data_IF_004306526361
#
_entry.id   IF_004306526361
#
_cell.length_a   1.000
_cell.length_b   1.000
_cell.length_c   1.000
_cell.angle_alpha   90.00
_cell.angle_beta   90.00
_cell.angle_gamma   90.00
#
_symmetry.space_group_name_H-M   'P 1'
#
loop_
_entity.id
_entity.type
_entity.pdbx_description
1 polymer ?
#
# COMPACT_ATOMS: atom_id res chain seq x y z
N UNK A 1 -2.59 -29.02 -1.93
CA UNK A 1 -3.00 -28.40 -0.19
C UNK A 1 -3.02 -26.77 -0.76
N UNK A 2 -4.33 -26.62 -1.34
CA UNK A 2 -4.87 -25.08 -1.19
C UNK A 2 -4.77 -24.61 0.38
N UNK A 3 -3.64 -23.63 0.21
CA UNK A 3 -4.10 -22.77 1.76
C UNK A 3 -5.06 -21.95 1.69
N UNK A 4 -6.20 -21.97 2.19
CA UNK A 4 -6.93 -21.03 1.95
C UNK A 4 -6.42 -19.48 2.51
N UNK A 5 -6.38 -19.19 1.29
CA UNK A 5 -6.04 -17.51 0.82
C UNK A 5 -7.12 -16.85 1.62
N UNK A 6 -8.01 -17.22 2.28
CA UNK A 6 -9.34 -16.53 2.49
C UNK A 6 -9.04 -16.47 4.16
N UNK A 7 -8.60 -16.88 4.60
CA UNK A 7 -8.08 -17.06 6.40
C UNK A 7 -7.20 -16.50 6.83
N UNK A 8 -6.13 -16.33 5.96
CA UNK A 8 -5.18 -15.37 5.29
C UNK A 8 -5.28 -13.93 5.43
N UNK A 9 -6.29 -13.73 4.56
CA UNK A 9 -7.09 -12.47 4.24
C UNK A 9 -7.45 -11.93 4.96
N UNK A 10 -8.79 -12.75 5.93
CA UNK A 10 -9.04 -12.04 7.54
C UNK A 10 -8.19 -11.78 8.37
N UNK A 11 -7.23 -12.90 8.54
CA UNK A 11 -6.05 -12.15 9.48
C UNK A 11 -5.17 -11.40 9.19
N UNK A 12 -4.63 -10.59 8.05
CA UNK A 12 -4.40 -9.63 7.72
C UNK A 12 -5.10 -8.53 7.68
N UNK A 13 -6.58 -8.65 7.32
CA UNK A 13 -7.30 -7.62 7.31
C UNK A 13 -7.65 -7.05 8.98
N UNK A 14 -6.63 -7.73 10.16
CA UNK A 14 -6.54 -7.01 11.31
C UNK A 14 -5.14 -5.97 11.12
N UNK A 15 -4.18 -6.30 10.34
CA UNK A 15 -2.96 -5.73 10.56
C UNK A 15 -3.32 -3.98 10.13
N UNK A 16 -2.88 -3.25 10.64
CA UNK A 16 -3.49 -1.42 10.74
C UNK A 16 -2.75 -0.85 9.47
N UNK A 17 -1.93 -1.58 9.51
CA UNK A 17 -0.91 -1.06 8.03
C UNK A 17 -2.07 -1.71 6.37
N UNK A 18 -1.99 -2.73 6.52
CA UNK A 18 -3.08 -3.71 5.56
C UNK A 18 -4.05 -2.38 5.53
N UNK A 19 -4.91 -2.54 6.44
CA UNK A 19 -6.03 -1.72 6.19
C UNK A 19 -5.92 -0.21 5.71
N UNK A 20 -5.05 0.10 6.08
CA UNK A 20 -4.45 1.58 5.64
C UNK A 20 -3.98 1.67 3.96
N UNK A 21 -3.31 0.59 4.00
CA UNK A 21 -2.97 0.16 2.62
C UNK A 21 -4.14 -0.22 1.76
N UNK A 22 -4.71 -0.44 1.86
CA UNK A 22 -6.39 -1.05 1.13
C UNK A 22 -7.03 -0.15 1.06
N UNK A 23 -7.32 0.66 2.10
CA UNK A 23 -8.12 2.11 1.94
C UNK A 23 -7.72 2.85 0.49
N UNK A 24 -6.31 3.45 0.97
CA UNK A 24 -5.44 4.09 0.16
C UNK A 24 -5.25 3.44 -1.45
N UNK A 25 -5.05 2.01 -1.69
CA UNK A 25 -4.92 1.48 -3.11
C UNK A 25 -6.83 1.54 -3.71
N UNK A 26 -7.51 1.13 -2.60
CA UNK A 26 -9.31 1.33 -3.20
C UNK A 26 -9.77 2.67 -3.50
N UNK A 27 -8.89 3.74 -2.96
CA UNK A 27 -9.20 4.88 -3.54
C UNK A 27 -8.61 5.71 -4.62
N UNK A 28 -6.84 5.29 -5.10
CA UNK A 28 -6.75 5.20 -6.34
C UNK A 28 -7.09 4.98 -7.17
N UNK A 29 -7.36 3.44 -7.18
CA UNK A 29 -8.20 2.45 -8.35
C UNK A 29 -9.79 3.54 -8.63
N UNK A 30 -10.74 3.83 -7.73
CA UNK A 30 -11.89 4.84 -7.75
C UNK A 30 -10.97 5.98 -8.27
N UNK A 31 -9.71 6.42 -8.26
CA UNK A 31 -9.82 7.73 -8.85
C UNK A 31 -9.14 7.61 -10.49
N UNK A 32 -8.28 6.39 -10.18
CA UNK A 32 -7.90 5.53 -11.85
C UNK A 32 -9.14 5.66 -12.64
N UNK A 33 -10.26 4.72 -12.46
CA UNK A 33 -11.31 4.32 -12.96
C UNK A 33 -12.20 5.60 -13.91
N UNK A 34 -12.09 7.13 -13.08
CA UNK A 34 -13.32 8.27 -12.90
C UNK A 34 -11.90 8.30 -14.41
N UNK A 35 -10.57 8.49 -14.20
CA UNK A 35 -9.71 9.37 -14.98
C UNK A 35 -9.55 8.07 -16.43
N UNK A 36 -10.44 7.22 -16.27
CA UNK A 36 -9.75 6.53 -17.80
C UNK A 36 -11.16 6.65 -17.95
N UNK A 37 -12.23 6.80 -17.74
CA UNK A 37 -13.95 7.33 -18.22
C UNK A 37 -13.98 8.54 -18.90
N UNK A 38 -12.97 9.51 -18.19
CA UNK A 38 -13.17 11.00 -18.99
C UNK A 38 -12.07 10.77 -20.20
N UNK A 39 -11.20 9.45 -20.58
CA UNK A 39 -10.14 9.54 -21.19
C UNK A 39 -9.16 10.20 -20.75
N UNK A 40 -8.81 10.91 -19.48
CA UNK A 40 -7.91 11.79 -19.15
C UNK A 40 -6.36 10.96 -18.21
N UNK A 41 -6.87 9.34 -18.80
CA UNK A 41 -5.71 8.78 -17.83
C UNK A 41 -4.82 8.58 -18.74
N UNK A 42 -3.10 8.33 -18.14
CA UNK A 42 -2.08 8.28 -18.77
C UNK A 42 -0.98 8.00 -18.04
N UNK A 43 0.31 7.79 -18.57
CA UNK A 43 1.65 7.22 -17.66
C UNK A 43 1.42 7.36 -16.11
N UNK A 44 1.61 8.77 -15.50
CA UNK A 44 1.02 8.37 -14.22
C UNK A 44 0.25 8.02 -13.47
N UNK A 45 -0.90 7.50 -14.46
CA UNK A 45 -2.53 7.06 -13.37
C UNK A 45 -2.17 5.82 -13.63
N UNK A 46 -1.66 5.23 -14.72
CA UNK A 46 -1.30 3.83 -14.92
C UNK A 46 -0.36 3.31 -13.81
N UNK A 47 1.33 3.90 -13.44
CA UNK A 47 1.98 3.77 -12.52
C UNK A 47 1.53 4.27 -10.91
N UNK A 48 0.52 5.15 -10.99
CA UNK A 48 -0.28 5.27 -9.37
C UNK A 48 -0.83 4.05 -9.03
N UNK A 49 -1.18 3.71 -9.86
CA UNK A 49 -2.46 2.55 -9.81
C UNK A 49 -1.60 0.86 -9.66
N UNK A 50 -0.44 0.91 -10.52
CA UNK A 50 0.47 -0.15 -10.02
C UNK A 50 1.11 0.12 -8.81
N UNK A 51 1.71 0.91 -8.63
CA UNK A 51 2.40 1.24 -7.40
C UNK A 51 0.87 1.08 -6.33
N UNK A 52 0.24 1.32 -5.93
CA UNK A 52 -0.63 1.52 -5.05
C UNK A 52 -1.15 0.08 -4.71
N UNK A 53 -1.44 -0.66 -5.68
CA UNK A 53 -1.89 -2.27 -5.60
C UNK A 53 -0.37 -3.26 -5.08
N UNK A 54 0.71 -2.64 -5.08
CA UNK A 54 1.61 -3.71 -4.72
C UNK A 54 1.68 -3.70 -3.02
N UNK A 55 1.18 -2.17 -2.25
CA UNK A 55 1.29 -2.05 -1.08
C UNK A 55 0.48 -3.09 -0.62
N UNK A 56 -0.77 -3.68 -0.29
CA UNK A 56 -1.73 -4.54 0.15
C UNK A 56 -0.84 -6.28 -0.11
N UNK A 57 -0.63 -5.58 -1.67
CA UNK A 57 0.01 -7.44 -1.74
C UNK A 57 1.26 -7.63 -1.03
N UNK A 58 1.92 -6.80 -0.40
CA UNK A 58 3.10 -7.45 -0.33
C UNK A 58 2.92 -7.31 1.05
N UNK A 59 2.07 -6.85 1.95
CA UNK A 59 2.28 -6.91 3.66
C UNK A 59 1.40 -8.13 3.85
N UNK A 60 0.82 -8.26 2.86
CA UNK A 60 -0.29 -9.70 2.41
C UNK A 60 1.08 -11.33 2.29
N UNK A 61 1.78 -10.58 1.72
CA UNK A 61 2.85 -11.63 1.34
C UNK A 61 3.59 -11.73 2.21
N UNK A 62 4.46 -10.90 2.78
CA UNK A 62 4.78 -10.78 4.15
C UNK A 62 4.36 -11.54 5.56
N UNK A 63 3.10 -11.31 5.58
CA UNK A 63 2.15 -12.12 6.96
C UNK A 63 2.23 -13.37 6.33
N UNK A 64 1.66 -13.71 5.41
CA UNK A 64 1.40 -15.44 4.75
C UNK A 64 2.56 -15.95 5.12
N UNK A 65 3.79 -15.60 5.29
CA UNK A 65 5.32 -16.46 5.54
C UNK A 65 5.28 -16.78 6.84
N UNK A 66 4.27 -15.73 7.79
CA UNK A 66 4.87 -16.23 8.79
C UNK A 66 5.69 -14.80 10.07
N UNK A 67 5.58 -15.54 10.94
CA UNK A 67 6.37 -14.78 12.16
C UNK A 67 7.06 -15.36 12.83
N UNK A 68 7.90 -16.81 12.55
CA UNK A 68 8.89 -17.25 12.65
C UNK A 68 10.13 -16.79 12.65
N UNK A 69 10.96 -16.49 13.15
CA UNK A 69 12.22 -16.10 13.41
C UNK A 69 13.03 -16.59 11.82
N UNK A 70 12.87 -17.46 11.41
CA UNK A 70 13.18 -17.82 10.19
C UNK A 70 12.54 -16.96 8.47
N UNK A 71 11.12 -16.63 8.82
CA UNK A 71 10.50 -15.76 8.08
C UNK A 71 10.10 -14.69 8.36
N UNK A 72 10.58 -13.84 9.73
CA UNK A 72 10.39 -12.19 9.97
C UNK A 72 11.38 -11.09 9.35
N UNK A 73 12.60 -11.98 8.63
CA UNK A 73 13.41 -11.02 8.51
C UNK A 73 12.64 -10.91 6.61
N UNK A 74 12.33 -11.68 6.48
CA UNK A 74 11.74 -11.80 4.53
C UNK A 74 10.50 -10.94 4.99
N UNK A 75 9.50 -11.10 5.88
CA UNK A 75 8.67 -10.18 5.90
C UNK A 75 8.79 -8.64 6.33
N UNK A 76 9.47 -8.28 7.20
CA UNK A 76 10.10 -7.18 6.97
C UNK A 76 10.96 -7.19 6.13
N UNK A 77 11.45 -7.13 5.39
CA UNK A 77 12.02 -7.11 3.85
C UNK A 77 10.82 -6.64 2.84
N UNK A 78 9.71 -7.24 2.53
CA UNK A 78 8.71 -7.04 2.37
C UNK A 78 7.31 -6.06 2.87
N UNK A 79 7.78 -5.44 3.78
CA UNK A 79 6.81 -4.37 4.42
C UNK A 79 7.74 -3.28 3.67
N UNK A 80 9.27 -2.95 4.16
CA UNK A 80 10.18 -2.31 3.12
C UNK A 80 9.70 -2.02 1.76
N UNK A 81 9.92 -2.82 1.17
CA UNK A 81 8.91 -3.10 -0.21
C UNK A 81 7.86 -1.93 -0.72
N UNK A 82 6.95 -2.40 0.61
CA UNK A 82 5.68 -1.80 0.56
C UNK A 82 5.74 -0.66 1.06
N UNK A 83 6.68 -0.54 1.42
CA UNK A 83 6.84 1.35 2.02
C UNK A 83 7.61 2.07 1.01
N UNK A 84 8.25 1.12 0.22
CA UNK A 84 8.91 2.38 -1.04
C UNK A 84 8.01 2.32 -2.08
N UNK A 85 7.25 0.96 -2.55
CA UNK A 85 6.14 1.69 -3.44
C UNK A 85 4.99 2.63 -3.19
N UNK A 86 4.68 2.93 -1.64
CA UNK A 86 4.32 4.04 -0.99
C UNK A 86 5.02 5.08 -1.83
N UNK A 87 6.47 5.53 -1.05
CA UNK A 87 6.89 6.69 -1.60
C UNK A 87 6.79 7.03 -2.77
N UNK A 88 6.93 6.14 -4.28
CA UNK A 88 6.86 6.21 -5.46
C UNK A 88 5.73 6.83 -5.54
N UNK A 89 4.58 6.42 -5.22
CA UNK A 89 3.71 7.12 -5.57
C UNK A 89 3.48 8.92 -5.26
N UNK A 90 3.84 8.90 -4.07
CA UNK A 90 4.31 10.45 -3.72
C UNK A 90 4.13 11.89 -5.08
N UNK A 91 5.59 11.55 -5.82
CA UNK A 91 6.10 12.44 -6.64
C UNK A 91 4.97 12.28 -7.89
N UNK A 92 3.93 11.23 -7.71
CA UNK A 92 3.16 11.41 -8.94
C UNK A 92 1.83 12.28 -8.89
N UNK A 93 1.73 11.90 -7.18
CA UNK A 93 0.59 12.97 -6.72
C UNK A 93 0.54 14.33 -7.14
N UNK A 94 2.04 14.48 -6.34
CA UNK A 94 2.34 15.90 -6.47
C UNK A 94 2.05 16.91 -7.71
N UNK A 95 2.48 15.73 -8.87
CA UNK A 95 2.39 16.27 -10.09
C UNK A 95 0.95 16.30 -10.34
N UNK A 96 0.20 15.39 -10.10
CA UNK A 96 -1.46 15.53 -10.21
C UNK A 96 -2.08 16.67 -9.25
N UNK A 97 -2.09 17.19 -8.54
CA UNK A 97 -2.12 18.15 -7.63
C UNK A 97 -1.73 19.40 -8.01
N UNK A 98 -0.50 19.58 -8.97
CA UNK A 98 -0.86 20.92 -9.92
C UNK A 98 -1.68 21.71 -11.07
N UNK A 99 -2.50 20.12 -11.15
CA UNK A 99 -3.99 20.44 -12.07
C UNK A 99 -4.84 21.03 -10.90
N UNK A 100 -5.52 22.40 -11.70
CA UNK A 100 -6.52 22.64 -10.65
C UNK A 100 -7.29 22.20 -10.96
N UNK A 101 -8.03 21.21 -11.85
CA UNK A 101 -9.22 20.33 -11.70
C UNK A 101 -9.03 18.60 -11.13
N UNK A 102 -8.00 18.44 -10.43
CA UNK A 102 -7.46 17.42 -9.63
C UNK A 102 -7.01 17.48 -8.42
N UNK A 103 -7.32 18.99 -8.20
CA UNK A 103 -6.66 19.01 -6.64
C UNK A 103 -7.04 18.40 -5.27
N UNK A 104 -8.91 18.53 -5.09
CA UNK A 104 -9.14 17.51 -4.03
C UNK A 104 -9.08 16.34 -4.19
N UNK A 105 -9.66 15.68 -5.11
CA UNK A 105 -9.33 14.48 -5.12
C UNK A 105 -7.79 13.96 -4.73
N UNK A 106 -6.89 14.93 -5.39
CA UNK A 106 -5.58 14.40 -5.11
C UNK A 106 -5.10 14.49 -3.77
N UNK A 107 -5.83 15.59 -2.67
CA UNK A 107 -5.33 15.83 -1.58
C UNK A 107 -5.95 14.75 -0.32
N UNK A 108 -6.69 14.23 -0.88
CA UNK A 108 -7.60 13.08 -0.42
C UNK A 108 -6.31 11.89 -0.39
N UNK A 109 -6.10 11.74 -1.64
CA UNK A 109 -4.86 10.57 -2.26
C UNK A 109 -3.61 10.72 -1.22
N UNK A 110 -3.44 11.59 -1.17
CA UNK A 110 -1.80 12.31 -0.35
C UNK A 110 -1.82 12.27 1.04
N UNK A 111 -3.19 12.31 1.86
CA UNK A 111 -3.90 12.12 3.36
C UNK A 111 -3.58 10.96 3.61
N UNK A 112 -4.50 9.78 2.46
CA UNK A 112 -4.45 8.15 2.75
C UNK A 112 -3.13 7.85 2.89
N UNK A 113 -2.46 8.52 1.78
CA UNK A 113 -0.35 7.66 1.32
C UNK A 113 0.39 7.88 2.89
N UNK A 114 -0.15 9.45 3.49
CA UNK A 114 0.88 9.58 4.86
C UNK A 114 0.46 8.78 5.67
N UNK A 115 -1.24 8.56 5.85
CA UNK A 115 -1.65 7.63 6.63
C UNK A 115 -0.73 6.18 6.64
N UNK A 116 -0.84 5.70 5.49
CA UNK A 116 -0.75 3.91 4.89
C UNK A 116 1.08 4.21 5.45
N UNK A 117 1.75 5.03 4.75
CA UNK A 117 3.51 5.59 5.47
C UNK A 117 3.32 5.48 7.06
N UNK A 118 2.56 6.06 7.96
CA UNK A 118 2.24 6.14 9.43
C UNK A 118 1.96 4.46 10.12
N UNK A 119 1.28 3.93 9.10
CA UNK A 119 0.88 2.68 9.93
C UNK A 119 1.85 1.41 9.32
N UNK A 120 2.67 1.38 7.92
CA UNK A 120 3.78 0.70 7.82
C UNK A 120 5.00 0.69 8.12
N UNK A 121 5.34 2.40 8.82
CA UNK A 121 6.36 2.44 9.55
C UNK A 121 6.44 1.72 11.05
N UNK A 122 5.14 2.08 11.70
CA UNK A 122 4.93 1.55 12.98
C UNK A 122 4.40 0.37 13.01
N UNK A 123 4.26 -0.72 11.87
CA UNK A 123 4.11 -2.32 11.91
C UNK A 123 5.46 -2.60 11.43
N UNK A 124 6.53 -1.96 10.66
CA UNK A 124 7.76 -2.57 10.58
C UNK A 124 8.70 -2.59 11.90
N UNK A 125 8.60 -1.33 12.64
CA UNK A 125 9.16 -0.94 13.73
C UNK A 125 8.81 -2.79 14.84
N UNK A 126 7.30 -3.04 14.47
CA UNK A 126 6.85 -3.29 15.56
C UNK A 126 7.29 -5.53 15.24
N UNK A 127 7.68 -5.27 14.16
CA UNK A 127 8.07 -6.57 13.12
C UNK A 127 9.44 -6.69 13.59
N UNK A 128 10.15 -5.55 13.57
CA UNK A 128 12.19 -5.31 14.16
C UNK A 128 11.75 -5.49 15.76
N UNK A 129 11.13 -5.25 16.69
CA UNK A 129 11.10 -5.79 18.44
C UNK A 129 10.74 -6.99 18.07
N UNK A 130 10.67 -7.75 17.03
CA UNK A 130 10.26 -9.73 17.68
C UNK A 130 11.16 -9.98 17.14
N UNK A 131 12.73 -9.46 16.71
CA UNK A 131 14.00 -9.78 16.10
C UNK A 131 14.23 -9.88 17.53
N UNK A 132 14.58 -11.09 18.00
CA UNK A 132 15.80 -11.48 19.02
C UNK A 132 16.90 -12.48 18.38
N UNK A 133 18.22 -11.53 19.39
CA UNK A 133 19.49 -12.32 18.71
C UNK A 133 19.68 -13.49 19.28
#
# INVERSE_FOLDING_TARGET
MVFDDSDNLQAADRIPAYQAARSFASAVNEYSLRRYQEKRAGVDIDRLQRNSSLIPAKIVSGHCLGYDQEFLRENIRLCREARAAVLDCEPILKRLSERPEETLDVTLLLDLMRETILELNNWISNLERRVWW
#
